data_IF_192912465697
#
_entry.id   IF_192912465697
#
_cell.length_a   1.000
_cell.length_b   1.000
_cell.length_c   1.000
_cell.angle_alpha   90.00
_cell.angle_beta   90.00
_cell.angle_gamma   90.00
#
_symmetry.space_group_name_H-M   'P 1'
#
loop_
_entity.id
_entity.type
_entity.pdbx_description
1 polymer ?
#
# COMPACT_ATOMS: atom_id res chain seq x y z
N UNK A 1 21.42 -3.67 1.32
CA UNK A 1 20.09 -3.67 2.00
C UNK A 1 18.84 -3.29 1.90
N UNK A 2 17.94 -4.01 1.71
CA UNK A 2 16.13 -3.93 1.24
C UNK A 2 15.93 -2.81 2.48
N UNK A 3 15.34 -2.16 1.25
CA UNK A 3 13.89 -1.03 1.80
C UNK A 3 12.60 -1.40 1.38
N UNK A 4 11.65 -1.35 2.37
CA UNK A 4 10.01 -1.31 2.03
C UNK A 4 10.05 -0.86 0.24
N UNK A 5 10.59 -0.27 0.25
CA UNK A 5 10.24 0.21 -1.44
C UNK A 5 10.52 -0.76 -2.32
N UNK A 6 11.96 -1.10 -1.85
CA UNK A 6 12.82 -2.55 -2.72
C UNK A 6 11.74 -3.31 -2.97
N UNK A 7 11.19 -3.89 -1.41
CA UNK A 7 10.27 -5.24 -1.22
C UNK A 7 8.85 -5.26 -1.94
N UNK A 8 8.39 -3.78 -2.00
CA UNK A 8 7.15 -3.43 -2.44
C UNK A 8 7.61 -3.74 -4.45
N UNK A 9 8.32 -3.35 -4.98
CA UNK A 9 8.98 -3.47 -6.09
C UNK A 9 8.87 -4.93 -6.63
N UNK A 10 10.01 -5.45 -5.62
CA UNK A 10 9.53 -6.79 -5.77
C UNK A 10 8.87 -7.57 -6.36
N UNK A 11 7.44 -7.46 -4.91
CA UNK A 11 6.39 -8.00 -5.22
C UNK A 11 5.79 -7.97 -6.24
N UNK A 12 5.86 -6.68 -6.86
CA UNK A 12 4.71 -5.64 -7.49
C UNK A 12 5.33 -6.80 -8.88
N UNK A 13 6.65 -7.06 -8.90
CA UNK A 13 7.16 -7.64 -10.36
C UNK A 13 6.63 -9.05 -10.51
N UNK A 14 6.48 -9.67 -9.65
CA UNK A 14 5.86 -11.18 -9.49
C UNK A 14 4.59 -11.22 -9.49
N UNK A 15 3.87 -10.24 -8.67
CA UNK A 15 2.35 -10.25 -9.32
C UNK A 15 1.55 -9.12 -8.89
N UNK A 16 1.95 -8.59 -10.21
CA UNK A 16 1.37 -7.09 -10.26
C UNK A 16 -0.15 -7.05 -9.69
N UNK A 17 -0.88 -6.31 -8.87
CA UNK A 17 -1.63 -5.83 -7.92
C UNK A 17 -2.07 -4.71 -8.31
N UNK A 18 -3.47 -4.72 -8.34
CA UNK A 18 -4.23 -3.31 -7.74
C UNK A 18 -4.30 -3.05 -6.33
N UNK A 19 -4.40 -2.00 -6.08
CA UNK A 19 -4.35 -1.84 -4.44
C UNK A 19 -5.71 -0.66 -4.23
N UNK A 20 -6.77 -1.31 -3.66
CA UNK A 20 -8.22 -0.45 -3.34
C UNK A 20 -7.49 0.51 -2.18
N UNK A 21 -7.49 1.85 -2.65
CA UNK A 21 -7.39 2.76 -1.20
C UNK A 21 -8.57 3.98 -0.97
N UNK A 22 -8.85 3.30 0.08
CA UNK A 22 -10.51 3.82 1.12
C UNK A 22 -9.98 5.19 1.76
N UNK A 23 -10.20 6.06 1.01
CA UNK A 23 -10.22 7.41 2.27
C UNK A 23 -11.15 7.48 2.96
N UNK A 24 -10.42 8.73 4.43
CA UNK A 24 -11.54 8.56 5.23
C UNK A 24 -12.87 8.85 5.45
N UNK A 25 -12.85 9.84 4.32
CA UNK A 25 -14.49 10.25 3.47
C UNK A 25 -14.95 9.30 2.83
N UNK A 26 -14.91 8.49 2.95
CA UNK A 26 -15.44 7.05 2.01
C UNK A 26 -15.16 7.18 0.47
N UNK A 27 -14.47 7.85 -0.03
CA UNK A 27 -13.99 7.75 -1.26
C UNK A 27 -13.35 6.31 -1.45
N UNK A 28 -13.09 5.62 -2.64
CA UNK A 28 -12.48 4.75 -2.96
C UNK A 28 -11.67 4.55 -4.27
N UNK A 29 -10.63 4.37 -4.51
CA UNK A 29 -9.98 4.69 -5.62
C UNK A 29 -8.89 3.12 -5.72
N UNK A 30 -8.58 2.35 -7.22
CA UNK A 30 -7.27 1.64 -7.44
C UNK A 30 -6.62 2.19 -7.98
N UNK A 31 -5.13 1.35 -7.52
CA UNK A 31 -4.00 2.17 -7.66
C UNK A 31 -2.76 0.86 -7.91
N UNK A 32 -1.94 1.27 -8.30
CA UNK A 32 -0.69 0.57 -8.85
C UNK A 32 -0.17 0.42 -6.71
N UNK A 33 0.82 -0.42 -6.64
CA UNK A 33 1.84 -0.49 -5.66
C UNK A 33 2.16 0.43 -5.44
N UNK A 34 2.83 0.62 -5.96
CA UNK A 34 3.69 2.08 -6.02
C UNK A 34 3.32 3.31 -5.73
N UNK A 35 2.05 3.40 -6.19
CA UNK A 35 1.06 4.58 -5.70
C UNK A 35 1.04 4.74 -4.44
N UNK A 36 0.02 3.06 -4.13
CA UNK A 36 -0.33 2.82 -3.10
C UNK A 36 0.57 3.18 -2.07
N UNK A 37 2.10 2.92 -2.40
CA UNK A 37 3.02 3.37 -0.85
C UNK A 37 3.09 5.06 -0.99
N UNK A 38 2.96 5.53 -1.77
CA UNK A 38 3.20 7.25 -2.12
C UNK A 38 2.16 7.69 -1.18
N UNK A 39 1.16 7.42 -1.61
CA UNK A 39 -0.86 7.58 -0.60
C UNK A 39 -0.17 7.49 0.99
N UNK A 40 0.33 5.89 1.35
CA UNK A 40 0.18 5.16 2.33
C UNK A 40 1.88 6.57 3.53
N UNK A 41 2.37 6.93 2.78
CA UNK A 41 3.53 8.07 3.62
C UNK A 41 2.50 9.83 3.72
N UNK A 42 1.42 9.59 2.83
CA UNK A 42 1.10 10.79 2.36
C UNK A 42 -0.48 10.92 3.54
N UNK A 43 -1.12 9.93 3.29
CA UNK A 43 -2.66 9.85 3.99
C UNK A 43 -2.22 8.58 5.14
N UNK A 44 -2.51 9.18 6.07
CA UNK A 44 -2.47 8.23 7.40
C UNK A 44 -3.64 7.20 7.91
N UNK A 45 -4.43 8.16 7.16
CA UNK A 45 -5.84 7.58 7.81
C UNK A 45 -6.46 6.89 6.92
N UNK A 46 -5.76 6.45 5.24
CA UNK A 46 -6.17 5.81 4.55
C UNK A 46 -6.21 4.42 4.76
N UNK A 47 -7.04 3.24 4.36
CA UNK A 47 -6.97 1.58 4.27
C UNK A 47 -6.88 1.40 2.97
N UNK A 48 -6.29 0.58 3.11
CA UNK A 48 -5.47 -0.61 1.64
C UNK A 48 -5.98 -1.92 2.09
N UNK A 49 -6.28 -1.88 0.96
CA UNK A 49 -7.07 -3.41 1.08
C UNK A 49 -6.38 -4.30 -0.63
N UNK A 50 -5.72 -5.36 -0.74
CA UNK A 50 -5.37 -6.14 -1.82
C UNK A 50 -5.85 -7.70 -1.56
N UNK A 51 -7.00 -7.66 -2.27
CA UNK A 51 -7.62 -8.83 -2.16
C UNK A 51 -6.88 -10.52 -2.02
N UNK A 52 -5.82 -10.37 -3.40
CA UNK A 52 -4.77 -11.32 -3.70
C UNK A 52 -3.81 -11.19 -3.40
N UNK A 53 -3.42 -10.52 -2.81
CA UNK A 53 -2.02 -9.82 -2.15
C UNK A 53 -2.17 -9.80 -0.75
N UNK A 54 -1.95 -10.44 0.55
CA UNK A 54 -1.96 -10.31 1.93
C UNK A 54 -1.17 -9.89 1.75
N UNK A 55 0.48 -9.96 1.84
CA UNK A 55 1.45 -9.80 1.86
C UNK A 55 1.54 -8.61 1.91
N UNK A 56 1.17 -7.94 0.53
CA UNK A 56 1.51 -6.27 -0.42
C UNK A 56 0.29 -5.64 0.96
N UNK A 57 -0.56 -6.28 1.19
CA UNK A 57 -2.04 -5.32 2.39
C UNK A 57 -0.76 -5.15 3.35
N UNK A 58 -0.09 -6.27 3.77
CA UNK A 58 0.30 -5.83 5.42
C UNK A 58 1.31 -4.96 5.15
N UNK A 59 2.04 -5.21 4.29
CA UNK A 59 3.15 -4.07 4.03
C UNK A 59 2.89 -2.63 4.17
N UNK A 60 2.09 -2.46 3.10
CA UNK A 60 0.87 -0.84 3.35
C UNK A 60 0.55 -0.80 4.45
N UNK A 61 -0.22 -1.79 5.52
CA UNK A 61 -0.20 -0.90 6.68
C UNK A 61 0.93 -0.78 7.54
N UNK A 62 1.43 -1.63 7.69
CA UNK A 62 2.99 -1.54 8.17
C UNK A 62 3.58 -0.13 7.63
N UNK A 63 3.70 0.21 6.56
CA UNK A 63 3.81 1.79 6.04
C UNK A 63 3.35 3.06 6.73
N UNK A 64 1.94 2.75 6.52
CA UNK A 64 0.91 3.55 7.55
C UNK A 64 1.12 3.90 8.60
N UNK A 65 1.58 2.66 9.43
CA UNK A 65 1.59 2.76 10.84
C UNK A 65 2.90 2.95 11.16
N UNK A 66 3.95 2.85 10.08
CA UNK A 66 5.24 3.03 10.48
C UNK A 66 5.48 5.20 10.48
N UNK A 67 4.10 6.09 9.65
CA UNK A 67 4.31 7.19 9.25
C UNK A 67 3.32 7.73 9.98
N UNK A 68 2.70 7.14 11.24
CA UNK A 68 1.59 7.60 11.79
C UNK A 68 2.37 7.90 13.13
N UNK A 69 3.52 7.19 13.52
CA UNK A 69 4.17 7.39 14.66
C UNK A 69 5.46 8.61 14.47
#
# INVERSE_FOLDING_TARGET
>A
MKTILDRLQAMERLMPSMVTVIYPDGRQTAVEALKAFEIAVNNRNAIFSVPNNHAMETLLRAVADAVRT
#
